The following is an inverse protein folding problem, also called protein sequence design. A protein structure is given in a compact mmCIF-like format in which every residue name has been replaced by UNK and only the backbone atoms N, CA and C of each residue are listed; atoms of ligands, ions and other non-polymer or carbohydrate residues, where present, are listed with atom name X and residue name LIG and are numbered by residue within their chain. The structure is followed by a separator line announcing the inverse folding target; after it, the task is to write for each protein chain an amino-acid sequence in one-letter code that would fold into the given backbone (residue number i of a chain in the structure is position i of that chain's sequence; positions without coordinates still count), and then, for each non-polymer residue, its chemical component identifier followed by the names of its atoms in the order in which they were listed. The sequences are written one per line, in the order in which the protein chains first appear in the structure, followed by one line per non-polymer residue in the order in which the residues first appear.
data_IF_149822718654
#
_entry.id   IF_149822718654
#
_cell.length_a   1.000
_cell.length_b   1.000
_cell.length_c   1.000
_cell.angle_alpha   90.00
_cell.angle_beta   90.00
_cell.angle_gamma   90.00
#
_symmetry.space_group_name_H-M   'P 1'
#
loop_
_entity.id
_entity.type
_entity.pdbx_description
1 polymer ?
#
# COMPACT_ATOMS: atom_id res chain seq x y z
N UNK A 1 -18.48 -21.82 -15.23
CA UNK A 1 -17.07 -21.92 -15.55
C UNK A 1 -16.16 -20.96 -16.62
N UNK A 2 -16.94 -20.91 -17.69
CA UNK A 2 -16.41 -19.32 -18.57
C UNK A 2 -15.71 -18.36 -18.05
N UNK A 3 -16.52 -17.89 -16.93
CA UNK A 3 -16.34 -17.05 -16.41
C UNK A 3 -15.02 -16.97 -15.60
N UNK A 4 -14.68 -17.69 -14.87
CA UNK A 4 -13.37 -17.86 -14.29
C UNK A 4 -12.27 -17.94 -15.38
N UNK A 5 -12.61 -18.21 -16.65
CA UNK A 5 -11.53 -18.50 -17.28
C UNK A 5 -11.41 -17.98 -18.19
N UNK A 6 -12.44 -16.65 -18.50
CA UNK A 6 -12.01 -14.92 -18.95
C UNK A 6 -11.47 -14.45 -17.91
N UNK A 7 -11.45 -14.18 -16.75
CA UNK A 7 -10.67 -13.25 -15.53
C UNK A 7 -9.42 -13.99 -15.48
N UNK A 8 -8.87 -15.45 -15.44
CA UNK A 8 -7.76 -16.22 -15.33
C UNK A 8 -6.98 -15.27 -16.76
N UNK A 9 -7.61 -15.23 -17.71
CA UNK A 9 -7.27 -14.50 -19.06
C UNK A 9 -7.07 -13.05 -19.14
N UNK A 10 -7.45 -12.31 -18.33
CA UNK A 10 -7.63 -10.71 -17.83
C UNK A 10 -6.55 -10.55 -16.39
N UNK A 11 -5.37 -11.62 -16.48
CA UNK A 11 -5.06 -11.06 -14.82
C UNK A 11 -4.54 -10.30 -14.79
N UNK A 12 -3.56 -10.04 -15.25
CA UNK A 12 -2.79 -8.80 -15.43
C UNK A 12 -3.81 -7.11 -15.49
N UNK A 13 -4.57 -7.35 -15.90
CA UNK A 13 -5.26 -6.07 -15.93
C UNK A 13 -6.01 -5.75 -14.70
N UNK A 14 -6.78 -6.95 -14.37
CA UNK A 14 -7.02 -6.64 -12.60
C UNK A 14 -6.03 -6.26 -11.92
N UNK A 15 -4.70 -6.81 -12.13
CA UNK A 15 -3.78 -6.77 -11.20
C UNK A 15 -3.11 -5.10 -11.46
N UNK A 16 -2.89 -4.79 -12.45
CA UNK A 16 -2.75 -3.43 -12.77
C UNK A 16 -3.67 -2.44 -12.38
N UNK A 17 -4.91 -2.63 -12.67
CA UNK A 17 -5.74 -1.71 -12.22
C UNK A 17 -6.21 -1.55 -10.79
N UNK A 18 -6.32 -2.87 -9.99
CA UNK A 18 -6.41 -2.67 -8.30
C UNK A 18 -5.26 -1.94 -7.59
N UNK A 19 -4.03 -2.52 -8.32
CA UNK A 19 -2.75 -2.01 -7.90
C UNK A 19 -1.78 -0.79 -8.41
N UNK A 20 -2.66 0.05 -9.50
CA UNK A 20 -2.75 1.41 -9.21
C UNK A 20 -3.72 2.40 -8.25
N UNK A 21 -4.87 1.49 -8.19
CA UNK A 21 -6.30 1.83 -7.22
C UNK A 21 -5.41 2.35 -5.72
N UNK A 22 -4.56 1.18 -5.38
CA UNK A 22 -4.00 0.83 -4.11
C UNK A 22 -3.15 2.02 -3.96
N UNK A 23 -2.37 2.51 -5.25
CA UNK A 23 -1.22 3.15 -4.77
C UNK A 23 -1.59 4.44 -4.61
N UNK A 24 -3.13 4.96 -5.59
CA UNK A 24 -3.25 5.97 -4.98
C UNK A 24 -4.13 6.10 -3.71
N UNK A 25 -4.91 4.93 -3.38
CA UNK A 25 -5.74 5.35 -1.85
C UNK A 25 -4.50 5.41 -0.96
N UNK A 26 -3.30 4.53 -1.10
CA UNK A 26 -2.63 4.68 0.24
C UNK A 26 -2.15 6.35 0.46
N UNK A 27 -2.43 6.85 -0.42
CA UNK A 27 -1.97 8.38 -0.42
C UNK A 27 -3.36 9.63 0.60
N UNK A 28 -4.67 9.31 -0.27
CA UNK A 28 -5.59 9.68 -0.31
C UNK A 28 -6.70 9.27 1.05
N UNK A 29 -6.62 7.95 0.76
CA UNK A 29 -7.64 7.26 1.54
C UNK A 29 -7.18 6.12 2.49
N UNK A 30 -6.82 5.72 3.82
CA UNK A 30 -6.47 4.93 4.23
C UNK A 30 -7.90 3.53 4.37
N UNK A 31 -8.71 3.68 4.56
CA UNK A 31 -9.86 3.29 4.33
C UNK A 31 -9.89 2.53 3.19
N UNK A 32 -10.54 3.12 2.01
CA UNK A 32 -10.34 2.40 0.30
C UNK A 32 -9.01 1.75 0.53
N UNK A 33 -7.67 1.57 0.73
CA UNK A 33 -6.79 1.23 0.99
C UNK A 33 -7.04 -0.32 1.39
N UNK A 34 -7.42 -0.26 2.17
CA UNK A 34 -7.88 -2.21 3.09
C UNK A 34 -8.80 -2.52 2.38
N UNK A 35 -9.97 -2.24 1.86
CA UNK A 35 -10.81 -2.42 1.21
C UNK A 35 -10.32 -3.19 0.07
N UNK A 36 -9.56 -2.38 -0.50
CA UNK A 36 -8.81 -2.68 -1.70
C UNK A 36 -7.50 -4.01 -2.13
N UNK A 37 -6.93 -3.66 -0.44
CA UNK A 37 -5.73 -4.73 -0.03
C UNK A 37 -6.66 -6.13 -0.07
N UNK A 38 -7.91 -6.02 0.64
CA UNK A 38 -8.92 -7.55 0.89
C UNK A 38 -9.40 -8.21 -0.47
N UNK A 39 -9.74 -6.88 -1.46
CA UNK A 39 -9.91 -7.68 -2.53
C UNK A 39 -8.71 -8.01 -3.81
N UNK A 40 -7.52 -7.44 -3.60
CA UNK A 40 -6.80 -8.02 -4.03
C UNK A 40 -6.54 -9.28 -4.08
N UNK A 41 -6.34 -9.56 -2.41
CA UNK A 41 -6.40 -10.75 -1.73
C UNK A 41 -7.42 -12.16 -1.69
N UNK A 42 -8.78 -11.69 -1.69
CA UNK A 42 -9.89 -12.55 -2.25
C UNK A 42 -9.36 -12.53 -3.70
N UNK A 43 -8.61 -12.18 -4.58
CA UNK A 43 -8.74 -12.42 -5.78
C UNK A 43 -7.67 -13.11 -6.09
N UNK A 44 -6.47 -13.03 -5.47
CA UNK A 44 -5.51 -14.16 -5.84
C UNK A 44 -6.03 -15.37 -4.67
N UNK A 45 -6.71 -15.41 -4.13
CA UNK A 45 -7.05 -16.62 -3.03
C UNK A 45 -7.75 -17.64 -4.14
N UNK A 46 -8.79 -16.76 -5.14
CA UNK A 46 -9.60 -17.93 -5.20
C UNK A 46 -9.26 -17.96 -6.98
N UNK A 47 -8.61 -17.23 -7.58
CA UNK A 47 -8.27 -16.93 -9.19
C UNK A 47 -6.83 -17.39 -9.28
N UNK A 48 -6.01 -17.29 -8.90
CA UNK A 48 -4.19 -17.66 -9.15
C UNK A 48 -3.62 -18.81 -8.77
N UNK A 49 -2.92 -19.35 -9.56
CA UNK A 49 -1.96 -20.86 -9.46
C UNK A 49 -0.88 -20.27 -8.00
N UNK A 50 -1.38 -21.14 -7.35
CA UNK A 50 -0.51 -20.49 -6.04
C UNK A 50 1.03 -21.91 -6.25
N UNK A 51 2.43 -21.09 -6.31
CA UNK A 51 3.11 -21.87 -6.67
C UNK A 51 3.98 -21.21 -5.40
N UNK A 52 3.96 -22.60 -4.35
CA UNK A 52 5.03 -22.91 -3.12
C UNK A 52 6.37 -23.48 -3.45
N UNK A 53 7.11 -22.79 -3.88
CA UNK A 53 8.69 -23.25 -4.07
C UNK A 53 9.86 -23.08 -3.43
N UNK A 54 10.05 -23.61 -2.02
CA UNK A 54 10.65 -23.02 -0.57
C UNK A 54 12.12 -22.97 -0.92
N UNK A 55 12.76 -23.66 -2.45
CA UNK A 55 13.93 -23.42 -3.26
C UNK A 55 14.48 -21.95 -3.15
N UNK A 56 12.91 -21.09 -3.56
CA UNK A 56 13.32 -19.84 -4.58
C UNK A 56 13.58 -18.68 -3.67
N UNK A 57 14.28 -17.64 -3.91
CA UNK A 57 14.55 -16.71 -3.06
C UNK A 57 13.72 -16.08 -2.81
N UNK A 58 12.79 -15.63 -3.80
CA UNK A 58 11.15 -15.06 -3.26
C UNK A 58 10.83 -15.68 -2.12
N UNK A 59 10.51 -16.94 -1.95
CA UNK A 59 9.38 -17.64 -0.69
C UNK A 59 10.19 -17.26 0.59
N UNK A 60 11.72 -17.00 0.44
CA UNK A 60 12.28 -16.58 1.70
C UNK A 60 12.14 -15.38 2.07
N UNK A 61 11.69 -14.38 1.19
CA UNK A 61 11.63 -13.17 1.58
C UNK A 61 10.09 -12.98 1.68
N UNK A 62 8.85 -13.63 1.47
CA UNK A 62 7.96 -14.15 1.95
C UNK A 62 7.95 -14.48 3.04
N UNK A 63 8.34 -15.40 3.32
CA UNK A 63 8.72 -15.76 5.22
C UNK A 63 9.18 -15.02 5.82
N UNK A 64 10.09 -14.11 5.63
CA UNK A 64 10.56 -13.26 6.72
C UNK A 64 9.42 -11.93 6.72
N UNK A 65 8.13 -11.64 5.84
CA UNK A 65 7.55 -10.90 5.66
C UNK A 65 6.83 -11.32 6.41
N UNK A 66 6.05 -12.64 6.39
CA UNK A 66 5.25 -13.50 7.41
C UNK A 66 5.49 -13.56 8.98
N UNK A 67 6.90 -13.75 9.06
CA UNK A 67 7.31 -14.14 10.25
C UNK A 67 7.60 -12.40 11.39
N UNK A 68 7.84 -11.40 10.70
CA UNK A 68 7.55 -9.86 10.92
C UNK A 68 6.39 -9.75 11.04
N UNK A 69 5.28 -9.97 10.31
CA UNK A 69 3.62 -10.08 10.54
C UNK A 69 3.24 -11.00 12.06
N UNK A 70 3.77 -12.38 11.61
CA UNK A 70 3.21 -13.07 13.45
C UNK A 70 3.49 -12.07 14.56
N UNK A 71 5.27 -11.59 14.52
CA UNK A 71 5.42 -11.14 15.82
C UNK A 71 4.57 -9.82 16.06
N UNK A 72 3.70 -9.01 14.83
CA UNK A 72 2.90 -8.03 15.25
C UNK A 72 1.47 -8.43 15.86
N UNK A 73 0.66 -9.55 15.02
CA UNK A 73 -0.20 -10.65 15.76
C UNK A 73 0.32 -10.99 17.07
N UNK A 74 1.45 -11.38 17.82
CA UNK A 74 1.45 -11.81 18.90
C UNK A 74 1.85 -10.34 19.52
N UNK A 75 1.47 -9.48 19.50
CA UNK A 75 2.05 -8.24 19.70
C UNK A 75 0.34 -7.68 20.24
N UNK A 76 -0.38 -8.01 19.66
CA UNK A 76 -1.90 -8.40 19.46
C UNK A 76 -2.30 -8.61 20.61
N UNK A 77 -2.14 -9.56 21.13
CA UNK A 77 -2.22 -10.57 22.71
C UNK A 77 -2.07 -10.12 23.86
N UNK A 78 -0.60 -9.12 23.41
CA UNK A 78 -0.36 -8.74 24.83
C UNK A 78 -0.60 -7.16 24.88
N UNK A 79 -1.55 -6.88 23.97
CA UNK A 79 -2.48 -5.36 23.89
C UNK A 79 -3.25 -4.89 25.29
N UNK A 80 -3.49 -3.95 25.78
CA UNK A 80 -5.04 -3.68 27.02
C UNK A 80 -5.51 -3.01 25.92
N UNK A 81 -5.22 -2.42 24.81
CA UNK A 81 -6.50 -1.76 24.19
C UNK A 81 -6.72 -2.86 23.42
N UNK A 82 -7.75 -3.07 22.72
CA UNK A 82 -7.51 -4.20 21.99
C UNK A 82 -8.33 -3.78 20.61
N UNK A 83 -8.88 -2.44 21.09
CA UNK A 83 -9.89 -1.86 19.61
C UNK A 83 -8.59 -0.94 19.12
N UNK A 84 -7.82 -0.39 19.69
CA UNK A 84 -6.39 0.04 19.08
C UNK A 84 -5.30 -0.73 17.89
N UNK A 85 -5.66 -1.72 19.10
CA UNK A 85 -4.46 -2.67 18.32
C UNK A 85 -5.06 -3.33 17.35
N UNK A 86 -6.22 -2.96 17.65
CA UNK A 86 -6.86 -4.23 16.01
C UNK A 86 -6.70 -3.12 14.80
N UNK A 87 -6.90 -1.82 14.84
CA UNK A 87 -6.79 -0.72 14.13
C UNK A 87 -5.54 -0.92 13.39
N UNK A 88 -4.82 -1.26 14.17
CA UNK A 88 -2.94 -1.10 14.28
C UNK A 88 -2.62 -2.38 13.28
N UNK A 89 -3.23 -3.81 13.48
CA UNK A 89 -2.66 -4.71 13.19
C UNK A 89 -3.37 -4.27 11.53
N UNK A 90 -4.89 -3.91 11.37
CA UNK A 90 -5.15 -3.62 10.10
C UNK A 90 -4.76 -2.92 8.81
N UNK A 91 -4.48 -1.60 9.76
CA UNK A 91 -2.76 -0.73 8.78
C UNK A 91 -2.08 -1.81 8.38
N UNK A 92 -1.42 -2.54 9.42
CA UNK A 92 -0.14 -3.62 8.85
C UNK A 92 -0.51 -4.50 7.86
N UNK A 93 -1.54 -4.77 7.45
CA UNK A 93 -1.89 -6.17 6.89
C UNK A 93 -1.60 -5.98 5.55
N UNK A 94 -0.65 -4.92 4.87
CA UNK A 94 -0.46 -4.75 3.72
C UNK A 94 0.83 -5.73 3.85
N UNK A 95 1.97 -5.07 5.10
CA UNK A 95 3.23 -5.97 4.87
C UNK A 95 2.77 -7.22 5.00
N UNK A 96 1.95 -8.24 5.12
CA UNK A 96 1.74 -9.55 4.78
C UNK A 96 1.14 -9.98 3.35
N UNK A 97 0.31 -9.31 2.83
CA UNK A 97 -0.23 -9.41 1.54
C UNK A 97 0.54 -8.94 0.69
N UNK A 98 1.36 -8.03 0.48
CA UNK A 98 1.27 -7.96 -0.99
C UNK A 98 2.76 -8.63 -0.96
N UNK A 99 3.75 -9.01 -0.05
CA UNK A 99 4.96 -10.25 0.08
C UNK A 99 3.81 -11.65 -0.56
N UNK A 100 2.74 -12.01 0.06
CA UNK A 100 1.70 -13.19 -0.62
C UNK A 100 1.73 -12.98 -2.05
N UNK A 101 0.78 -12.07 -2.35
CA UNK A 101 0.71 -11.75 -3.60
C UNK A 101 2.04 -11.97 -4.72
N UNK A 102 2.37 -10.87 -4.92
CA UNK A 102 3.93 -10.95 -5.18
C UNK A 102 4.72 -11.65 -5.39
N UNK A 103 5.03 -12.19 -4.02
CA UNK A 103 5.97 -13.79 -3.96
C UNK A 103 5.83 -14.29 -4.80
N UNK A 104 4.40 -15.25 -3.95
CA UNK A 104 3.85 -16.34 -4.78
C UNK A 104 2.64 -16.91 -5.62
N UNK A 105 2.43 -15.29 -6.11
CA UNK A 105 1.85 -15.40 -7.90
C UNK A 105 2.87 -15.34 -8.85
N UNK A 106 2.11 -16.17 -9.48
CA UNK A 106 3.28 -16.58 -10.72
C UNK A 106 2.75 -15.76 -11.97
N UNK A 107 2.12 -14.39 -11.64
CA UNK A 107 1.54 -13.97 -12.94
C UNK A 107 1.95 -11.88 -12.62
N UNK A 108 2.42 -11.40 -12.04
CA UNK A 108 3.08 -9.99 -12.02
C UNK A 108 4.36 -9.99 -13.33
N UNK A 109 3.79 -9.52 -14.79
CA UNK A 109 4.92 -9.13 -15.39
C UNK A 109 5.65 -7.88 -14.81
N UNK A 110 6.71 -7.86 -15.38
CA UNK A 110 7.60 -6.32 -14.89
C UNK A 110 7.18 -5.38 -15.24
N UNK A 111 6.34 -5.24 -16.67
CA UNK A 111 5.74 -3.90 -17.29
C UNK A 111 4.34 -3.82 -15.87
N UNK A 112 3.68 -4.57 -15.83
CA UNK A 112 2.26 -4.60 -14.64
C UNK A 112 3.06 -3.75 -13.37
N UNK A 113 4.25 -4.20 -12.77
CA UNK A 113 4.84 -3.95 -11.94
C UNK A 113 5.17 -2.17 -11.70
N UNK A 114 6.09 -1.95 -13.32
CA UNK A 114 6.73 -0.87 -13.39
C UNK A 114 5.09 0.10 -13.55
N UNK A 115 4.32 -0.31 -14.03
CA UNK A 115 2.99 0.80 -14.22
C UNK A 115 2.41 1.10 -13.02
N UNK A 116 2.35 0.16 -12.09
CA UNK A 116 1.75 0.23 -10.49
C UNK A 116 2.68 1.21 -9.60
N UNK A 117 3.88 0.90 -10.13
CA UNK A 117 5.68 1.88 -9.54
C UNK A 117 5.24 3.74 -9.94
N UNK A 118 5.34 3.54 -11.33
CA UNK A 118 4.97 5.07 -11.99
C UNK A 118 3.92 5.48 -11.37
N UNK A 119 2.57 5.15 -11.20
CA UNK A 119 1.08 5.34 -10.72
C UNK A 119 1.61 5.50 -9.34
N UNK A 120 2.11 5.08 -8.06
CA UNK A 120 2.22 5.54 -7.42
C UNK A 120 3.21 6.70 -6.93
N UNK A 121 3.92 6.87 -8.11
CA UNK A 121 5.05 8.03 -8.01
C UNK A 121 4.40 9.48 -8.12
N UNK A 122 3.76 8.84 -9.36
CA UNK A 122 2.75 10.31 -9.20
C UNK A 122 1.42 10.55 -8.35
N UNK A 123 0.53 9.81 -8.03
CA UNK A 123 0.29 9.88 -6.47
C UNK A 123 0.41 10.66 -5.59
N UNK A 124 1.64 10.48 -5.28
CA UNK A 124 2.62 10.67 -4.51
C UNK A 124 3.05 12.00 -4.84
N UNK A 125 3.40 12.65 -5.99
CA UNK A 125 3.94 14.12 -6.14
C UNK A 125 2.60 14.73 -6.41
N UNK A 126 1.56 14.47 -7.02
CA UNK A 126 -0.02 15.24 -6.44
C UNK A 126 -0.20 15.35 -4.91
N UNK A 127 0.32 14.10 -4.25
CA UNK A 127 0.14 14.14 -2.71
C UNK A 127 1.32 15.21 -2.11
N UNK A 128 2.22 15.71 -2.65
CA UNK A 128 3.26 16.28 -2.16
C UNK A 128 2.43 17.61 -2.13
N UNK A 129 2.21 17.96 -3.83
CA UNK A 129 1.65 19.06 -4.43
C UNK A 129 0.46 19.62 -3.12
N UNK A 130 -0.66 18.85 -3.04
CA UNK A 130 -1.53 19.20 -2.43
C UNK A 130 -1.16 19.40 -1.14
N UNK A 131 -0.64 19.17 -0.28
CA UNK A 131 -0.08 19.48 0.86
C UNK A 131 0.77 20.79 1.42
N UNK A 132 1.62 21.12 -0.14
CA UNK A 132 2.13 22.42 0.00
C UNK A 132 1.40 23.82 -0.52
N UNK A 133 0.15 23.27 -1.46
CA UNK A 133 -0.64 24.47 -2.00
C UNK A 133 -1.90 24.59 -0.66
N UNK A 134 -2.10 23.56 -0.03
CA UNK A 134 -2.92 23.99 0.85
C UNK A 134 -2.58 24.58 2.43
N UNK A 135 -0.69 24.17 2.79
CA UNK A 135 -0.55 25.03 3.74
C UNK A 135 0.09 26.35 3.22
N UNK A 136 0.26 26.68 2.08
CA UNK A 136 0.26 28.13 1.95
C UNK A 136 -1.12 28.60 1.90
N UNK A 137 -2.28 28.13 1.80
CA UNK A 137 -3.55 28.58 1.64
C UNK A 137 -3.82 28.99 3.14
N UNK A 138 -3.45 28.51 4.00
CA UNK A 138 -3.59 28.20 5.57
C UNK A 138 -2.70 29.47 5.89
N UNK A 139 -1.78 29.66 5.31
CA UNK A 139 -0.84 30.66 5.68
C UNK A 139 -1.87 31.95 5.23
N UNK A 140 -1.79 32.34 4.01
CA UNK A 140 -2.41 33.66 3.71
C UNK A 140 -3.66 33.66 4.15
N UNK A 141 -4.58 32.91 4.70
CA UNK A 141 -5.73 32.79 5.72
C UNK A 141 -5.62 33.40 7.26
N UNK A 142 -4.99 32.47 7.50
CA UNK A 142 -4.48 32.83 9.24
C UNK A 142 -3.09 33.44 9.20
N UNK A 143 -2.21 34.33 8.26
CA UNK A 143 -0.83 34.83 8.84
C UNK A 143 -0.08 34.16 10.02
N UNK A 144 -0.43 32.50 10.08
CA UNK A 144 0.26 32.00 11.17
C UNK A 144 1.14 30.87 10.39
N UNK A 145 2.52 30.98 10.84
CA UNK A 145 3.92 29.91 9.68
C UNK A 145 3.48 28.27 10.26
N UNK A 146 2.21 28.68 11.64
CA UNK A 146 2.09 26.92 11.86
C UNK A 146 1.89 26.35 10.82
N UNK A 147 1.10 25.99 9.31
CA UNK A 147 0.37 25.40 8.96
C UNK A 147 1.61 25.63 7.21
N UNK A 148 2.76 26.39 7.37
CA UNK A 148 3.89 25.59 6.86
C UNK A 148 4.79 24.67 7.46
N UNK A 149 4.63 23.64 8.62
CA UNK A 149 5.24 23.36 9.05
C UNK A 149 4.93 22.11 9.49
N UNK A 150 5.29 20.99 9.77
CA UNK A 150 5.65 20.04 10.21
C UNK A 150 4.23 19.52 9.94
N UNK A 151 3.22 18.69 10.93
CA UNK A 151 1.63 18.16 11.06
C UNK A 151 0.79 18.98 10.60
N UNK A 152 0.84 19.95 10.67
CA UNK A 152 0.00 21.24 10.20
C UNK A 152 0.04 21.26 8.85
N UNK A 153 0.81 21.05 7.80
CA UNK A 153 1.26 21.00 6.80
C UNK A 153 0.66 19.83 5.71
N UNK A 154 0.58 19.01 6.77
CA UNK A 154 0.11 17.30 5.77
C UNK A 154 -1.55 17.22 6.20
N UNK A 155 -2.32 17.68 5.23
CA UNK A 155 -3.86 17.74 5.51
C UNK A 155 -4.33 16.05 5.03
N UNK A 156 -3.78 15.46 4.65
CA UNK A 156 -3.78 14.08 3.93
C UNK A 156 -4.09 12.91 5.66
N UNK A 157 -5.37 12.61 5.81
CA UNK A 157 -6.12 11.93 7.04
C UNK A 157 -5.25 10.55 7.43
N UNK A 158 -4.14 10.63 8.33
CA UNK A 158 -4.04 9.53 9.01
C UNK A 158 -2.10 9.56 8.45
N UNK A 159 -1.70 10.34 7.45
CA UNK A 159 -0.25 10.58 6.96
C UNK A 159 0.35 11.51 8.33
N UNK A 160 1.40 10.73 8.68
CA UNK A 160 2.25 11.79 9.36
C UNK A 160 3.48 12.48 8.44
N UNK A 161 4.03 13.65 8.42
CA UNK A 161 4.78 14.24 7.38
C UNK A 161 5.77 13.55 6.97
N UNK A 162 6.74 12.68 8.66
CA UNK A 162 7.83 11.40 8.13
C UNK A 162 6.81 10.57 7.10
N UNK A 163 5.79 9.63 6.89
CA UNK A 163 5.30 9.11 6.24
C UNK A 163 5.62 9.35 5.02
N UNK A 164 4.95 10.60 4.55
CA UNK A 164 4.81 11.55 3.33
C UNK A 164 6.29 11.69 2.47
N UNK A 165 7.75 11.87 3.81
CA UNK A 165 8.48 12.04 2.92
C UNK A 165 9.43 10.69 2.76
N UNK A 166 8.91 9.93 3.36
CA UNK A 166 9.20 8.66 2.99
C UNK A 166 8.56 8.12 1.78
N UNK A 167 7.56 8.13 1.70
CA UNK A 167 6.81 7.58 0.17
C UNK A 167 7.62 8.50 -1.32
N UNK A 168 8.07 9.68 -0.64
CA UNK A 168 8.63 10.30 -1.79
C UNK A 168 9.91 9.98 -2.27
N UNK A 169 10.87 9.66 -1.34
CA UNK A 169 11.91 9.09 -1.15
C UNK A 169 11.63 8.24 -1.94
N UNK A 170 10.84 6.87 -1.87
CA UNK A 170 10.73 5.72 -2.25
C UNK A 170 10.32 6.15 -3.34
N UNK A 171 9.36 7.12 -3.68
CA UNK A 171 9.39 6.87 -5.01
C UNK A 171 10.36 7.27 -6.17
N UNK A 172 11.65 7.90 -5.40
CA UNK A 172 12.35 8.58 -6.38
C UNK A 172 13.46 7.18 -6.77
N UNK A 173 13.86 6.77 -5.32
CA UNK A 173 14.47 5.04 -5.32
C UNK A 173 14.20 4.40 -6.24
N UNK A 174 12.68 4.39 -6.55
CA UNK A 174 11.90 3.71 -7.82
C UNK A 174 11.85 3.56 -8.84
N UNK A 175 12.28 4.81 -9.49
CA UNK A 175 12.72 5.46 -10.35
C UNK A 175 13.94 5.48 -11.28
N UNK A 176 14.93 5.63 -10.00
CA UNK A 176 16.24 5.50 -10.39
C UNK A 176 16.59 3.99 -10.88
#
# INVERSE_FOLDING_TARGET
MQLVNTLRNQQQKVYTVLGVALAGSIIFWPLLNSILTITIFVYWLLFDKKQFDLSTTRTRWVLLFISLYLLVVGGYFYSTNTEEALFKLQQKLPLLIFPLIFGMGKGLAKETASRILYAFAIFTFIGAVICIVAGLITFFQTGVTVGLRGYDMVILKGMSPFMMGLCCLISVALML
#
